data_IF_136763901033
#
_entry.id   IF_136763901033
#
_cell.length_a   1.000
_cell.length_b   1.000
_cell.length_c   1.000
_cell.angle_alpha   90.00
_cell.angle_beta   90.00
_cell.angle_gamma   90.00
#
_symmetry.space_group_name_H-M   'P 1'
#
loop_
_entity.id
_entity.type
_entity.pdbx_description
1 polymer ?
#
# COMPACT_ATOMS: atom_id res chain seq x y z
N UNK A 1 -12.47 -1.96 -8.66
CA UNK A 1 -11.33 -1.80 -8.11
C UNK A 1 -10.41 -2.36 -9.84
N UNK A 2 -9.26 -1.39 -9.79
CA UNK A 2 -8.04 -1.44 -10.80
C UNK A 2 -6.94 -2.38 -10.26
N UNK A 3 -6.92 -3.49 -10.08
CA UNK A 3 -5.53 -5.00 -10.54
C UNK A 3 -4.60 -4.32 -9.36
N UNK A 4 -4.04 -2.99 -9.77
CA UNK A 4 -3.63 -2.25 -8.99
C UNK A 4 -3.99 -1.61 -7.71
N UNK A 5 -3.17 -1.77 -6.87
CA UNK A 5 -3.57 -1.43 -5.06
C UNK A 5 -2.25 -1.03 -4.37
N UNK A 6 -1.41 -0.58 -5.05
CA UNK A 6 -0.16 0.17 -4.31
C UNK A 6 -0.55 1.56 -3.52
N UNK A 7 -0.11 1.61 -2.30
CA UNK A 7 -0.46 2.94 -2.32
C UNK A 7 1.04 3.75 -1.52
N UNK A 8 1.61 4.53 -1.19
CA UNK A 8 2.72 5.10 -0.74
C UNK A 8 2.65 6.13 0.09
N UNK A 9 3.30 5.52 1.02
CA UNK A 9 3.55 7.00 2.47
C UNK A 9 4.65 8.03 1.37
N UNK A 10 5.20 8.80 1.16
CA UNK A 10 6.41 9.80 0.95
C UNK A 10 6.90 10.34 2.18
N UNK A 11 8.31 10.42 2.11
CA UNK A 11 8.98 10.96 2.95
C UNK A 11 8.83 12.80 3.36
N UNK A 12 8.92 13.18 4.09
CA UNK A 12 8.34 14.74 4.70
C UNK A 12 9.28 15.86 3.86
N UNK A 13 9.90 15.93 3.09
CA UNK A 13 11.07 16.31 1.62
C UNK A 13 10.10 15.80 0.86
N UNK A 14 9.77 15.39 0.02
CA UNK A 14 9.47 15.49 -0.89
C UNK A 14 8.55 16.44 -2.00
N UNK A 15 8.77 16.44 -3.32
CA UNK A 15 8.45 17.06 -4.05
C UNK A 15 6.70 17.51 -3.84
N UNK A 16 5.83 16.51 -3.58
CA UNK A 16 4.55 16.56 -3.33
C UNK A 16 3.85 16.73 -1.90
N UNK A 17 4.89 17.08 -1.31
CA UNK A 17 4.10 17.94 0.35
C UNK A 17 3.25 18.73 1.01
N UNK A 18 3.11 19.24 -0.50
CA UNK A 18 2.07 20.65 -0.59
C UNK A 18 0.78 20.12 -0.68
N UNK A 19 0.76 18.88 -1.34
CA UNK A 19 -0.41 18.43 -2.03
C UNK A 19 -0.84 17.48 -0.81
N UNK A 20 -0.29 16.86 -0.14
CA UNK A 20 -0.16 15.36 0.65
C UNK A 20 -2.00 15.00 1.18
N UNK A 21 -2.16 16.12 1.85
CA UNK A 21 -3.45 16.12 2.39
C UNK A 21 -4.92 16.27 1.57
N UNK A 22 -4.69 16.14 0.06
CA UNK A 22 -5.76 15.77 -0.86
C UNK A 22 -5.65 14.21 -1.21
N UNK A 23 -4.53 13.68 -0.83
CA UNK A 23 -4.86 12.28 -0.37
C UNK A 23 -5.19 11.76 0.65
N UNK A 24 -6.14 10.33 0.82
CA UNK A 24 -6.52 9.69 1.46
C UNK A 24 -5.06 9.14 2.76
N UNK A 25 -5.60 8.97 3.73
CA UNK A 25 -4.10 8.56 4.67
C UNK A 25 -2.96 9.31 4.11
N UNK A 26 -2.91 9.98 3.37
CA UNK A 26 -1.67 10.89 3.10
C UNK A 26 -0.78 9.75 2.26
N UNK A 27 -1.63 8.69 1.52
CA UNK A 27 -1.01 7.83 0.93
C UNK A 27 -1.36 8.26 -0.58
N UNK A 28 -0.43 8.35 -1.49
CA UNK A 28 -0.42 8.25 -2.99
C UNK A 28 -0.56 7.05 -3.79
N UNK A 29 -1.50 6.76 -4.31
CA UNK A 29 -2.00 5.65 -5.41
C UNK A 29 -0.72 5.13 -6.63
N UNK A 30 -0.13 4.21 -6.40
CA UNK A 30 1.30 3.71 -7.38
C UNK A 30 0.47 2.64 -8.56
N UNK A 31 1.39 2.74 -9.24
CA UNK A 31 1.08 1.40 -10.04
C UNK A 31 1.70 0.28 -9.21
N UNK A 32 1.54 -0.95 -9.58
CA UNK A 32 2.20 -1.96 -8.72
C UNK A 32 3.74 -2.14 -9.22
N UNK A 33 4.49 -1.89 -8.64
CA UNK A 33 6.04 -1.90 -8.64
C UNK A 33 6.31 -3.22 -9.72
N UNK A 34 7.35 -2.77 -10.57
CA UNK A 34 7.87 -4.30 -11.42
C UNK A 34 8.61 -5.15 -10.29
N UNK A 35 8.27 -6.39 -10.47
CA UNK A 35 9.13 -6.97 -9.24
C UNK A 35 10.68 -7.54 -9.26
N UNK A 36 11.00 -6.64 -10.58
CA UNK A 36 12.78 -6.33 -10.90
C UNK A 36 12.83 -5.28 -11.43
N UNK A 37 13.96 -4.51 -11.22
CA UNK A 37 13.62 -3.38 -12.13
C UNK A 37 15.22 -3.92 -13.21
N UNK A 38 14.82 -4.06 -14.42
CA UNK A 38 15.71 -4.83 -15.55
C UNK A 38 16.51 -3.42 -15.79
N UNK A 39 17.51 -3.20 -15.40
CA UNK A 39 18.84 -2.45 -15.79
C UNK A 39 19.04 -2.54 -17.09
N UNK A 40 18.27 -1.93 -18.09
CA UNK A 40 19.01 -1.75 -19.76
C UNK A 40 20.45 -0.77 -19.22
N UNK A 41 21.54 -1.57 -19.31
CA UNK A 41 22.54 -1.15 -20.13
C UNK A 41 23.64 -0.60 -18.30
N UNK A 42 23.63 -0.92 -17.31
CA UNK A 42 24.71 -0.32 -16.27
C UNK A 42 24.57 0.69 -16.66
N UNK A 43 23.47 1.28 -16.32
CA UNK A 43 23.48 3.44 -15.60
C UNK A 43 22.91 3.05 -14.49
N UNK A 44 23.46 4.00 -13.74
CA UNK A 44 22.57 4.17 -12.95
C UNK A 44 21.34 4.77 -13.07
N UNK A 45 19.90 4.21 -13.35
CA UNK A 45 18.55 4.50 -13.56
C UNK A 45 18.83 4.40 -11.80
N UNK A 46 17.97 5.88 -11.07
CA UNK A 46 16.67 5.99 -10.06
C UNK A 46 15.65 5.28 -10.45
N UNK A 47 15.75 3.82 -9.33
CA UNK A 47 14.61 3.39 -9.40
C UNK A 47 13.14 4.06 -9.60
N UNK A 48 12.01 4.33 -10.41
CA UNK A 48 11.27 5.21 -10.27
C UNK A 48 9.60 4.29 -10.35
N UNK A 49 9.28 5.08 -9.20
CA UNK A 49 7.60 4.52 -8.78
C UNK A 49 6.93 5.26 -10.07
N UNK A 50 5.74 5.28 -9.95
CA UNK A 50 4.92 5.57 -11.07
C UNK A 50 3.30 5.86 -10.49
N UNK A 51 3.03 7.44 -10.04
CA UNK A 51 1.92 7.58 -9.83
C UNK A 51 0.75 7.31 -10.38
N UNK A 52 -0.12 6.25 -10.39
CA UNK A 52 -1.32 6.22 -10.86
C UNK A 52 -2.21 6.77 -11.63
N UNK A 53 -2.36 7.65 -12.83
CA UNK A 53 -3.00 8.38 -13.22
C UNK A 53 -4.57 8.23 -13.56
N UNK A 54 -4.67 6.90 -13.59
CA UNK A 54 -6.24 6.44 -13.58
C UNK A 54 -7.16 6.22 -12.10
N UNK A 55 -6.13 6.44 -11.17
CA UNK A 55 -6.69 6.34 -9.97
C UNK A 55 -6.58 7.85 -8.96
N UNK A 56 -6.14 8.74 -9.83
CA UNK A 56 -6.22 9.91 -9.36
C UNK A 56 -7.79 10.96 -9.72
N UNK A 57 -8.04 11.83 -8.84
CA UNK A 57 -8.93 12.54 -9.57
C UNK A 57 -8.27 14.11 -9.87
N UNK A 58 -9.47 14.57 -10.93
CA UNK A 58 -9.06 15.84 -11.57
C UNK A 58 -8.20 16.86 -10.82
N UNK A 59 -8.57 16.90 -9.80
CA UNK A 59 -7.79 17.86 -8.52
C UNK A 59 -6.67 17.58 -8.10
N UNK A 60 -6.42 16.07 -7.89
CA UNK A 60 -5.43 15.99 -7.63
C UNK A 60 -3.95 15.78 -8.65
N UNK A 61 -4.42 14.75 -10.00
CA UNK A 61 -4.04 15.24 -11.41
C UNK A 61 -3.39 16.53 -11.79
N UNK A 62 -4.64 17.50 -11.54
CA UNK A 62 -3.59 19.06 -11.90
C UNK A 62 -2.79 19.60 -11.17
N UNK A 63 -3.15 19.19 -9.46
CA UNK A 63 -1.79 19.75 -8.74
C UNK A 63 -0.63 19.21 -8.50
N UNK A 64 -0.85 17.76 -8.80
CA UNK A 64 0.71 17.11 -9.25
C UNK A 64 1.42 17.91 -10.88
N UNK A 65 0.75 17.84 -11.87
CA UNK A 65 0.74 18.65 -13.13
C UNK A 65 1.87 19.99 -12.59
N UNK A 66 1.07 20.79 -12.17
CA UNK A 66 1.70 22.54 -11.63
C UNK A 66 2.70 22.35 -10.63
N UNK A 67 3.09 21.04 -9.94
CA UNK A 67 4.35 20.44 -9.04
C UNK A 67 5.17 20.21 -10.17
N UNK A 68 5.52 19.17 -10.97
CA UNK A 68 6.05 19.16 -11.81
C UNK A 68 6.47 19.87 -12.88
N UNK A 69 5.42 21.14 -13.81
CA UNK A 69 5.57 21.91 -14.44
C UNK A 69 6.41 22.88 -13.71
N UNK A 70 6.52 23.29 -12.52
CA UNK A 70 7.32 24.60 -11.71
C UNK A 70 8.29 23.62 -11.64
N UNK A 71 9.03 22.18 -10.75
CA UNK A 71 10.18 21.76 -11.00
C UNK A 71 10.83 21.34 -12.38
N UNK A 72 10.39 21.21 -13.47
CA UNK A 72 10.93 21.30 -14.65
C UNK A 72 10.73 22.10 -14.97
N UNK A 73 10.50 23.14 -14.73
CA UNK A 73 10.77 24.28 -16.13
C UNK A 73 9.44 24.20 -17.52
N UNK A 74 9.26 23.87 -17.24
CA UNK A 74 7.89 22.89 -18.23
C UNK A 74 6.89 23.45 -18.42
N UNK A 75 6.37 23.28 -19.45
CA UNK A 75 4.61 23.95 -19.42
C UNK A 75 3.74 22.75 -18.74
N UNK A 76 2.21 23.32 -18.64
CA UNK A 76 1.56 22.12 -17.84
C UNK A 76 0.96 21.06 -18.94
N UNK A 77 0.54 21.34 -19.94
CA UNK A 77 0.08 21.07 -20.99
C UNK A 77 0.69 19.67 -21.41
N UNK A 78 2.65 20.23 -21.35
CA UNK A 78 3.39 19.22 -21.87
C UNK A 78 3.75 18.09 -20.83
N UNK A 79 3.84 18.79 -19.44
CA UNK A 79 3.58 17.50 -18.16
C UNK A 79 2.49 16.73 -18.21
N UNK A 80 1.51 17.46 -18.29
CA UNK A 80 -0.26 16.58 -18.12
C UNK A 80 0.30 15.47 -19.71
N UNK A 81 0.29 15.97 -20.76
CA UNK A 81 0.18 15.14 -22.02
C UNK A 81 1.32 14.11 -21.80
N UNK A 82 2.55 14.18 -21.14
CA UNK A 82 3.53 13.19 -20.85
C UNK A 82 2.98 12.18 -19.87
N UNK A 83 2.39 12.64 -18.74
CA UNK A 83 1.54 12.19 -17.71
C UNK A 83 0.59 10.84 -18.71
N UNK A 84 -0.10 11.72 -19.67
CA UNK A 84 -1.36 10.50 -20.40
C UNK A 84 -0.49 9.31 -20.96
N UNK A 85 0.82 10.00 -21.65
CA UNK A 85 1.38 9.10 -22.36
C UNK A 85 2.19 7.66 -21.44
N UNK A 86 3.07 8.26 -20.17
CA UNK A 86 2.82 7.20 -19.50
C UNK A 86 1.80 6.49 -18.37
N UNK A 87 0.73 6.94 -18.87
CA UNK A 87 -0.20 6.65 -17.76
C UNK A 87 -0.25 7.01 -16.38
N UNK A 88 1.02 7.77 -16.19
CA UNK A 88 0.98 8.68 -14.25
C UNK A 88 2.29 9.08 -14.64
N UNK A 89 2.31 9.78 -13.25
CA UNK A 89 3.36 10.20 -13.01
C UNK A 89 4.89 9.80 -12.74
N UNK A 90 6.18 9.96 -13.07
CA UNK A 90 7.26 9.35 -12.00
C UNK A 90 7.83 10.15 -11.26
N UNK A 91 7.90 9.22 -9.62
CA UNK A 91 8.41 9.76 -8.84
C UNK A 91 9.94 9.30 -8.39
N UNK A 92 10.98 9.36 -7.88
CA UNK A 92 11.61 8.94 -7.48
C UNK A 92 12.18 8.22 -5.98
N UNK A 93 12.59 6.77 -6.12
CA UNK A 93 12.30 5.65 -4.64
C UNK A 93 12.65 6.40 -3.74
N UNK A 94 13.74 7.38 -3.96
CA UNK A 94 14.53 8.28 -2.84
C UNK A 94 13.34 8.71 -1.85
N UNK A 95 12.24 9.26 -2.33
CA UNK A 95 11.27 10.14 -1.75
C UNK A 95 10.50 8.95 -1.62
N UNK A 96 10.40 7.29 -1.35
CA UNK A 96 9.17 6.69 -0.51
C UNK A 96 9.34 6.48 0.57
N UNK A 97 8.47 6.43 1.43
CA UNK A 97 9.03 5.63 3.31
C UNK A 97 8.03 4.27 3.44
N UNK A 98 7.10 4.45 2.92
CA UNK A 98 6.46 3.19 3.10
C UNK A 98 5.81 2.41 1.65
N UNK A 99 5.75 1.59 1.43
CA UNK A 99 4.86 1.01 0.68
C UNK A 99 3.91 0.17 0.92
N UNK A 100 2.45 0.15 0.49
CA UNK A 100 1.56 -0.78 0.98
C UNK A 100 1.07 -1.50 -0.26
N UNK A 101 1.29 -2.81 -0.59
CA UNK A 101 0.94 -3.74 -1.69
C UNK A 101 -0.20 -4.84 -1.60
N UNK A 102 -1.37 -4.18 -2.34
CA UNK A 102 -2.52 -5.04 -2.54
C UNK A 102 -2.51 -6.80 -2.65
N UNK A 103 -3.20 -7.55 -3.21
CA UNK A 103 -3.45 -8.57 -4.39
C UNK A 103 -2.38 -8.78 -4.80
N UNK A 104 -2.01 -7.90 -5.95
CA UNK A 104 -1.20 -8.19 -7.37
C UNK A 104 0.24 -7.88 -6.53
N UNK A 105 0.57 -6.80 -6.17
CA UNK A 105 1.92 -7.11 -5.40
C UNK A 105 2.29 -7.98 -4.54
N UNK A 106 1.38 -8.53 -3.90
CA UNK A 106 1.57 -9.84 -2.49
C UNK A 106 2.03 -11.16 -3.17
N UNK A 107 1.16 -10.71 -4.36
CA UNK A 107 1.16 -12.54 -5.54
C UNK A 107 2.44 -12.33 -6.49
N UNK A 108 2.84 -11.11 -7.11
CA UNK A 108 4.10 -11.10 -7.89
C UNK A 108 5.32 -11.29 -6.95
N UNK A 109 5.54 -11.13 -5.80
CA UNK A 109 6.06 -10.55 -4.76
C UNK A 109 6.63 -12.62 -4.21
N UNK A 110 5.82 -13.34 -4.18
CA UNK A 110 5.67 -14.38 -3.73
C UNK A 110 6.26 -15.62 -5.11
N UNK A 111 5.45 -14.76 -6.49
CA UNK A 111 6.02 -15.90 -7.55
C UNK A 111 7.63 -15.12 -8.08
N UNK A 112 8.19 -14.40 -7.28
CA UNK A 112 9.53 -13.67 -7.37
C UNK A 112 10.52 -15.12 -6.31
N UNK A 113 9.58 -15.12 -5.09
CA UNK A 113 10.59 -15.69 -4.45
C UNK A 113 10.39 -16.97 -4.39
N UNK A 114 9.34 -17.60 -5.51
CA UNK A 114 9.20 -19.10 -6.12
C UNK A 114 10.05 -19.15 -7.04
N UNK A 115 10.49 -17.83 -7.89
CA UNK A 115 11.45 -17.71 -9.41
C UNK A 115 13.04 -18.40 -8.36
N UNK A 116 13.24 -17.60 -7.36
CA UNK A 116 14.67 -17.47 -6.76
C UNK A 116 14.92 -18.87 -6.21
N UNK A 117 13.78 -19.65 -5.47
CA UNK A 117 14.14 -20.91 -4.90
C UNK A 117 14.34 -21.83 -6.43
N UNK A 118 13.22 -21.91 -7.48
CA UNK A 118 13.60 -22.93 -8.09
C UNK A 118 14.88 -22.60 -9.13
N UNK A 119 14.93 -21.52 -9.38
CA UNK A 119 16.96 -20.93 -9.96
C UNK A 119 17.48 -20.12 -8.91
N UNK A 120 18.04 -20.62 -8.13
CA UNK A 120 19.11 -19.74 -7.10
C UNK A 120 20.35 -18.54 -7.94
N UNK A 121 20.63 -18.93 -9.45
CA UNK A 121 21.86 -18.53 -9.79
C UNK A 121 20.65 -18.12 -11.79
N UNK A 122 20.06 -17.58 -11.86
CA UNK A 122 19.65 -17.10 -12.94
C UNK A 122 20.37 -16.72 -14.00
N UNK A 123 19.86 -17.07 -14.82
CA UNK A 123 20.72 -16.40 -16.44
C UNK A 123 19.98 -15.14 -16.53
N UNK A 124 20.56 -14.07 -17.58
CA UNK A 124 19.77 -13.15 -18.01
C UNK A 124 18.44 -13.49 -19.07
N UNK A 125 18.28 -14.81 -19.35
CA UNK A 125 17.69 -14.99 -19.96
C UNK A 125 16.60 -15.72 -19.42
N UNK A 126 16.33 -16.63 -18.50
CA UNK A 126 15.64 -16.69 -17.21
C UNK A 126 14.94 -15.71 -16.13
N UNK A 127 15.61 -15.11 -16.42
CA UNK A 127 14.88 -13.20 -15.76
C UNK A 127 14.11 -12.70 -17.00
N UNK A 128 14.78 -12.20 -18.12
CA UNK A 128 13.96 -12.03 -19.25
C UNK A 128 12.53 -12.67 -19.35
N UNK A 129 12.56 -14.58 -19.56
CA UNK A 129 11.52 -14.88 -19.62
C UNK A 129 10.80 -14.66 -18.61
N UNK A 130 10.95 -14.67 -17.62
CA UNK A 130 10.13 -14.63 -16.03
C UNK A 130 9.14 -13.44 -16.02
N UNK A 131 10.07 -12.48 -16.59
CA UNK A 131 9.81 -10.91 -16.54
C UNK A 131 8.26 -10.39 -17.56
N UNK A 132 8.54 -11.27 -18.79
CA UNK A 132 8.31 -11.20 -19.92
C UNK A 132 6.30 -11.67 -19.55
N UNK A 133 6.62 -12.88 -18.62
CA UNK A 133 5.36 -13.54 -18.83
C UNK A 133 4.92 -12.74 -17.37
N UNK A 134 5.33 -12.49 -16.37
CA UNK A 134 4.75 -11.27 -15.25
C UNK A 134 4.28 -10.42 -15.78
N UNK A 135 4.91 -9.33 -16.89
CA UNK A 135 4.59 -8.71 -17.61
C UNK A 135 3.07 -9.03 -18.66
N UNK A 136 3.02 -10.23 -19.22
CA UNK A 136 1.86 -10.94 -20.28
C UNK A 136 0.79 -11.05 -19.71
N UNK A 137 0.79 -11.15 -17.77
CA UNK A 137 -0.26 -12.03 -17.44
C UNK A 137 -0.93 -10.24 -16.53
N UNK A 138 0.14 -9.99 -15.66
CA UNK A 138 -0.22 -8.47 -15.23
C UNK A 138 -0.13 -7.24 -15.44
N UNK A 139 0.21 -6.60 -17.02
CA UNK A 139 0.10 -5.97 -17.18
C UNK A 139 -0.35 -5.90 -18.23
N UNK A 140 -0.10 -6.83 -19.80
CA UNK A 140 -1.09 -6.72 -20.87
C UNK A 140 -2.07 -7.24 -20.65
N UNK A 141 -2.04 -8.85 -19.61
CA UNK A 141 -3.40 -9.63 -19.98
C UNK A 141 -4.42 -8.78 -19.09
N UNK A 142 -5.09 -9.93 -18.49
CA UNK A 142 -6.60 -9.98 -17.46
C UNK A 142 -6.55 -10.83 -16.20
N UNK A 143 -5.12 -11.40 -15.87
CA UNK A 143 -5.17 -11.95 -14.46
C UNK A 143 -5.59 -11.20 -13.16
N UNK A 144 -6.26 -11.72 -12.46
CA UNK A 144 -6.72 -11.15 -11.60
C UNK A 144 -6.34 -12.41 -10.07
N UNK A 145 -5.81 -11.36 -9.10
CA UNK A 145 -5.08 -11.94 -7.97
C UNK A 145 -5.59 -11.98 -7.48
N UNK A 146 -4.96 -13.56 -6.64
CA UNK A 146 -5.83 -13.69 -5.55
C UNK A 146 -5.66 -13.19 -4.43
N UNK A 147 -6.43 -13.32 -3.55
CA UNK A 147 -6.77 -12.22 -2.29
C UNK A 147 -5.92 -12.30 -1.14
N UNK A 148 -5.00 -11.31 -0.69
CA UNK A 148 -4.10 -11.21 0.18
C UNK A 148 -4.47 -12.42 1.53
N UNK A 149 -3.83 -13.08 2.47
CA UNK A 149 -4.39 -13.33 3.41
C UNK A 149 -4.56 -12.91 4.50
N UNK A 150 -5.54 -13.30 5.25
CA UNK A 150 -5.77 -11.79 6.62
C UNK A 150 -5.24 -12.01 7.86
N UNK A 151 -4.76 -13.69 7.58
CA UNK A 151 -3.86 -14.25 9.40
C UNK A 151 -2.51 -14.00 9.25
N UNK A 152 -1.24 -13.83 9.62
CA UNK A 152 -0.01 -13.59 10.08
C UNK A 152 0.40 -14.73 9.26
N UNK A 153 0.34 -16.36 9.96
CA UNK A 153 0.32 -17.34 10.00
C UNK A 153 -0.17 -17.65 8.36
N UNK A 154 -0.84 -17.34 7.49
CA UNK A 154 -0.94 -17.58 6.31
C UNK A 154 -0.31 -17.24 5.18
N UNK A 155 0.31 -15.96 5.66
CA UNK A 155 1.44 -15.27 4.58
C UNK A 155 2.43 -16.08 4.63
N UNK A 156 3.20 -16.15 2.97
CA UNK A 156 4.57 -17.03 2.87
C UNK A 156 5.43 -16.69 3.96
N UNK A 157 6.04 -18.18 4.31
CA UNK A 157 7.19 -17.66 5.40
C UNK A 157 8.45 -16.95 5.37
N UNK A 158 8.70 -16.37 3.92
CA UNK A 158 9.79 -15.76 3.36
C UNK A 158 9.05 -14.09 3.46
N UNK A 159 8.54 -13.64 3.59
CA UNK A 159 7.86 -12.57 4.31
C UNK A 159 6.62 -11.76 5.56
N UNK A 160 7.00 -13.19 6.18
CA UNK A 160 6.61 -13.01 7.56
C UNK A 160 7.25 -12.42 8.37
N UNK A 161 7.53 -11.38 8.27
CA UNK A 161 8.17 -10.06 8.83
C UNK A 161 7.87 -9.48 10.01
N UNK A 162 8.07 -9.04 11.43
CA UNK A 162 7.46 -8.95 12.92
C UNK A 162 6.92 -7.03 12.31
N UNK A 163 7.67 -6.76 11.31
CA UNK A 163 6.13 -5.23 10.61
C UNK A 163 4.90 -5.95 10.20
N UNK A 164 4.83 -6.95 9.88
CA UNK A 164 3.81 -7.09 8.84
C UNK A 164 2.64 -7.83 10.21
N UNK A 165 3.42 -8.46 11.13
CA UNK A 165 2.35 -9.21 12.21
C UNK A 165 2.19 -7.77 13.20
N UNK A 166 2.89 -6.57 13.63
CA UNK A 166 2.63 -5.40 14.07
C UNK A 166 1.83 -4.70 13.13
N UNK A 167 1.23 -4.57 11.54
CA UNK A 167 0.57 -4.33 11.03
C UNK A 167 -0.66 -4.89 10.62
N UNK A 168 -0.58 -6.30 10.41
CA UNK A 168 -1.98 -6.87 10.78
C UNK A 168 -2.72 -6.35 12.17
N UNK A 169 -2.03 -6.69 13.27
CA UNK A 169 -2.77 -6.45 14.72
C UNK A 169 -3.11 -4.69 14.72
N UNK A 170 -2.91 -4.17 14.14
CA UNK A 170 -3.03 -2.28 14.38
C UNK A 170 -4.50 -2.00 13.63
N UNK A 171 -4.28 -2.61 12.42
CA UNK A 171 -5.35 -2.89 11.27
C UNK A 171 -6.48 -3.73 12.37
N UNK A 172 -6.04 -4.85 12.68
CA UNK A 172 -7.28 -5.32 13.60
C UNK A 172 -7.87 -4.82 14.38
N UNK A 173 -7.37 -3.75 14.96
CA UNK A 173 -7.37 -2.59 16.58
C UNK A 173 -8.43 -1.67 15.45
N UNK A 174 -8.11 -1.12 14.92
CA UNK A 174 -8.56 -0.18 14.13
C UNK A 174 -10.28 -0.41 13.61
N UNK A 175 -10.30 -1.55 12.71
CA UNK A 175 -11.16 -2.13 12.38
C UNK A 175 -11.90 -2.49 13.58
N UNK A 176 -11.47 -2.97 14.59
CA UNK A 176 -12.75 -3.01 15.77
C UNK A 176 -12.85 -1.58 16.42
N UNK A 177 -12.57 -0.38 16.42
CA UNK A 177 -12.59 0.63 16.91
C UNK A 177 -12.95 1.33 15.94
N UNK A 178 -13.10 1.45 14.45
CA UNK A 178 -14.21 1.83 13.57
C UNK A 178 -15.66 2.53 13.16
N UNK A 179 -16.37 1.56 14.18
CA UNK A 179 -17.54 1.41 14.08
C UNK A 179 -18.37 1.93 15.47
N UNK A 180 -17.01 2.50 16.67
CA UNK A 180 -17.33 3.41 17.80
C UNK A 180 -16.99 4.74 17.63
N UNK A 181 -17.87 5.15 18.50
CA UNK A 181 -17.72 6.91 18.75
C UNK A 181 -16.46 6.99 19.88
N UNK A 182 -16.23 8.24 19.79
CA UNK A 182 -14.96 9.18 20.78
C UNK A 182 -15.83 8.37 21.93
N UNK A 183 -16.77 8.91 22.38
CA UNK A 183 -17.51 8.73 23.31
C UNK A 183 -17.74 6.84 24.13
N UNK A 184 -18.06 5.74 23.15
CA UNK A 184 -18.10 4.58 23.33
C UNK A 184 -16.61 3.86 23.24
N UNK A 185 -15.75 4.37 23.24
CA UNK A 185 -14.16 4.44 23.04
C UNK A 185 -13.84 4.65 24.43
N UNK A 186 -13.80 6.05 24.86
CA UNK A 186 -13.50 6.51 26.15
C UNK A 186 -14.23 5.76 27.55
N UNK A 187 -15.75 5.26 27.07
CA UNK A 187 -16.29 5.09 28.42
C UNK A 187 -16.46 3.64 28.35
N UNK A 188 -14.95 2.70 28.15
CA UNK A 188 -14.50 1.74 27.67
C UNK A 188 -15.84 0.22 26.75
N UNK A 189 -16.82 0.95 26.83
CA UNK A 189 -17.76 0.27 25.76
C UNK A 189 -17.15 -0.85 24.96
N UNK A 190 -16.40 0.12 23.90
CA UNK A 190 -15.36 -0.78 22.66
C UNK A 190 -14.38 -1.83 23.21
N UNK A 191 -14.12 -1.73 24.84
CA UNK A 191 -13.29 -3.05 25.57
C UNK A 191 -14.09 -3.56 25.84
N UNK A 192 -15.08 -3.95 26.20
CA UNK A 192 -16.10 -4.74 27.22
C UNK A 192 -16.81 -5.21 25.64
N UNK A 193 -17.22 -5.00 25.02
CA UNK A 193 -17.19 -5.45 23.54
C UNK A 193 -16.45 -6.20 22.89
N UNK A 194 -15.32 -5.85 23.18
CA UNK A 194 -14.07 -6.87 22.74
C UNK A 194 -13.58 -7.90 23.32
N UNK A 195 -13.57 -8.31 25.13
CA UNK A 195 -13.62 -9.02 25.84
C UNK A 195 -14.51 -9.70 26.09
N UNK A 196 -15.93 -9.41 25.24
CA UNK A 196 -16.81 -10.62 25.20
C UNK A 196 -17.32 -11.15 24.10
N UNK A 197 -16.23 -10.73 22.81
CA UNK A 197 -15.90 -11.20 21.63
C UNK A 197 -15.06 -12.03 21.68
N UNK A 198 -14.17 -11.89 22.92
CA UNK A 198 -12.79 -12.74 22.37
C UNK A 198 -13.46 -14.06 23.56
N UNK A 199 -14.30 -13.73 24.57
CA UNK A 199 -13.99 -14.71 25.77
C UNK A 199 -16.44 -14.93 26.13
N UNK A 200 -17.01 -15.59 25.10
CA UNK A 200 -18.18 -15.76 25.47
C UNK A 200 -18.53 -15.90 26.50
N UNK A 201 -17.62 -17.30 27.01
CA UNK A 201 -18.33 -17.43 28.62
C UNK A 201 -18.31 -16.47 29.38
N UNK A 202 -17.71 -15.34 29.43
CA UNK A 202 -17.58 -14.41 30.08
C UNK A 202 -18.32 -13.46 30.12
N UNK A 203 -19.74 -12.82 30.67
CA UNK A 203 -20.12 -11.02 30.27
C UNK A 203 -18.84 -10.33 31.08
N UNK A 204 -18.15 -9.97 30.22
CA UNK A 204 -17.75 -8.02 30.88
C UNK A 204 -18.95 -7.05 30.57
N UNK A 205 -19.23 -6.27 31.32
CA UNK A 205 -20.34 -5.03 31.88
C UNK A 205 -19.20 -3.80 32.27
N UNK A 206 -19.81 -2.82 31.71
CA UNK A 206 -19.36 -1.63 32.18
C UNK A 206 -20.10 -1.37 33.65
N UNK A 207 -19.36 -1.34 34.54
CA UNK A 207 -19.35 -1.19 35.84
C UNK A 207 -20.26 0.39 35.71
N UNK A 208 -21.07 0.35 36.10
CA UNK A 208 -21.54 2.52 36.45
C UNK A 208 -21.19 2.65 37.81
N UNK A 209 -20.53 4.02 37.54
CA UNK A 209 -20.50 4.78 38.73
C UNK A 209 -21.05 4.58 40.19
N UNK A 210 -22.75 4.42 39.93
CA UNK A 210 -23.00 4.13 40.56
C UNK A 210 -23.02 2.73 41.48
N UNK A 211 -22.61 1.92 40.87
CA UNK A 211 -22.31 0.84 41.72
C UNK A 211 -21.10 0.94 42.89
N UNK A 212 -19.76 1.91 42.09
CA UNK A 212 -18.80 2.36 42.95
C UNK A 212 -19.03 3.23 43.55
N UNK A 213 -20.15 3.91 43.84
CA UNK A 213 -20.60 4.73 45.17
C UNK A 213 -21.31 4.62 45.44
N UNK A 214 -21.71 3.23 46.06
CA UNK A 214 -22.59 2.90 46.74
C UNK A 214 -22.29 2.12 48.12
N UNK A 215 -21.27 2.14 47.63
CA UNK A 215 -20.16 1.20 49.38
C UNK A 215 -19.31 2.50 49.84
N UNK A 216 -19.58 3.88 50.03
CA UNK A 216 -19.05 4.90 51.16
C UNK A 216 -20.07 5.71 51.94
#
# INVERSE_FOLDING_TARGET
>A
MTKHDTWVTLKPDNPLSEIINLFPEQQIPMRDPFPMELVANGQDKAALFVIDLDRLSSIQATEITKIYARTLNASVDEIFGDALTNKGFAINSVYVDKLFCGDEGYQRTREVADFYDRCPNPTLEQIEEFMQDQRNRWIDGNEQPQPMPKEYQDFDPRIQTPELEDFLEKEAIEQHYANYSVLDVLTGKATVDFLNKQNPDYQYELVGLEEMLEDD
#
